data_IF_616980522773
#
_entry.id   IF_616980522773
#
_cell.length_a   1.000
_cell.length_b   1.000
_cell.length_c   1.000
_cell.angle_alpha   90.00
_cell.angle_beta   90.00
_cell.angle_gamma   90.00
#
_symmetry.space_group_name_H-M   'P 1'
#
loop_
_entity.id
_entity.type
_entity.pdbx_description
1 polymer ?
#
# COMPACT_ATOMS: atom_id res chain seq x y z
N UNK A 1 14.28 50.60 -24.45
CA UNK A 1 14.54 51.12 -23.15
C UNK A 1 13.74 50.46 -22.05
N UNK A 2 15.27 50.02 -20.80
CA UNK A 2 16.05 49.81 -20.33
C UNK A 2 16.76 48.31 -20.03
N UNK A 3 17.71 47.95 -20.06
CA UNK A 3 18.34 46.80 -19.90
C UNK A 3 18.80 46.74 -18.39
N UNK A 4 18.71 45.74 -17.46
CA UNK A 4 20.08 45.94 -16.47
C UNK A 4 20.75 44.87 -16.90
N UNK A 5 21.95 44.96 -17.26
CA UNK A 5 23.18 44.13 -17.54
C UNK A 5 24.11 44.17 -15.87
N UNK A 6 24.14 43.20 -15.41
CA UNK A 6 25.43 42.76 -14.26
C UNK A 6 26.47 43.38 -13.81
N UNK A 7 26.92 43.08 -13.25
CA UNK A 7 28.15 42.40 -12.89
C UNK A 7 28.72 40.84 -11.99
N UNK A 8 29.68 40.28 -12.58
CA UNK A 8 30.16 39.18 -12.23
C UNK A 8 31.59 39.74 -11.10
N UNK A 9 31.69 39.01 -10.17
CA UNK A 9 32.85 39.10 -9.52
C UNK A 9 32.97 37.70 -8.36
N UNK A 10 34.84 37.21 -8.85
CA UNK A 10 34.79 35.67 -8.99
C UNK A 10 35.96 36.09 -7.39
N UNK A 11 35.62 34.51 -6.74
CA UNK A 11 37.16 35.17 -5.64
C UNK A 11 37.07 33.36 -4.85
N UNK A 12 37.90 33.09 -5.92
CA UNK A 12 38.55 31.72 -5.34
C UNK A 12 38.25 30.99 -4.00
N UNK A 13 38.33 29.66 -4.10
CA UNK A 13 39.03 28.77 -2.88
C UNK A 13 39.24 27.31 -3.42
N UNK A 14 40.29 27.08 -3.84
CA UNK A 14 41.05 25.61 -3.47
C UNK A 14 40.23 24.69 -3.22
N UNK A 15 40.66 23.36 -3.45
CA UNK A 15 40.62 22.12 -3.76
C UNK A 15 42.32 21.82 -3.46
N UNK A 16 42.75 20.42 -2.83
CA UNK A 16 41.78 19.04 -2.01
C UNK A 16 42.41 18.90 -0.47
N UNK A 17 42.10 17.86 0.18
CA UNK A 17 42.60 16.67 -0.18
C UNK A 17 40.96 15.24 0.19
N UNK A 18 41.50 14.27 -0.51
CA UNK A 18 40.72 13.27 -0.46
C UNK A 18 41.89 12.38 0.35
N UNK A 19 41.20 11.84 1.57
CA UNK A 19 41.91 10.90 2.47
C UNK A 19 41.05 10.45 3.56
N UNK A 20 40.80 8.91 3.32
CA UNK A 20 40.50 8.37 4.67
C UNK A 20 39.52 7.10 4.02
N UNK A 21 40.31 6.69 3.41
CA UNK A 21 40.03 5.08 3.18
C UNK A 21 40.47 4.16 4.88
N UNK A 22 39.66 4.18 5.07
CA UNK A 22 39.92 3.61 6.52
C UNK A 22 39.50 1.78 5.94
N UNK A 23 40.34 1.18 6.37
CA UNK A 23 40.41 -0.24 5.72
C UNK A 23 39.94 -1.07 6.95
N UNK A 24 38.87 -1.41 6.62
CA UNK A 24 38.17 -2.17 7.86
C UNK A 24 39.07 -3.26 8.50
N UNK A 25 39.30 -3.58 9.70
CA UNK A 25 39.95 -4.34 10.40
C UNK A 25 39.57 -5.69 10.30
N UNK A 26 40.12 -7.15 9.84
CA UNK A 26 39.54 -8.45 9.93
C UNK A 26 38.94 -8.39 11.54
N UNK A 27 37.89 -8.79 11.64
CA UNK A 27 37.53 -9.59 12.56
C UNK A 27 38.18 -10.43 13.42
N UNK A 28 38.73 -10.14 14.46
CA UNK A 28 40.12 -11.55 15.31
C UNK A 28 39.16 -12.69 15.62
N UNK A 29 39.77 -13.58 14.29
CA UNK A 29 39.07 -15.36 15.06
C UNK A 29 39.79 -15.58 16.36
N UNK A 30 39.72 -16.32 17.50
CA UNK A 30 40.05 -16.58 18.54
C UNK A 30 39.54 -18.21 19.21
N UNK A 31 40.39 -19.19 19.01
CA UNK A 31 39.96 -20.35 19.19
C UNK A 31 39.50 -21.18 20.35
N UNK A 32 38.81 -21.84 20.20
CA UNK A 32 38.39 -22.93 21.00
C UNK A 32 37.94 -23.22 22.67
N UNK A 33 37.45 -23.33 22.51
CA UNK A 33 36.80 -24.20 24.16
C UNK A 33 35.76 -25.34 23.76
N UNK A 34 36.46 -26.37 23.81
CA UNK A 34 35.65 -27.71 23.77
C UNK A 34 34.56 -28.12 24.86
N UNK A 35 33.57 -28.18 24.67
CA UNK A 35 32.64 -29.12 25.41
C UNK A 35 31.90 -30.39 24.93
N UNK A 36 32.03 -31.64 25.04
CA UNK A 36 31.33 -32.61 24.22
C UNK A 36 29.62 -32.99 25.20
N UNK A 37 28.60 -32.76 24.31
CA UNK A 37 27.72 -33.56 24.72
C UNK A 37 26.55 -33.81 23.85
N UNK A 38 26.77 -35.31 23.71
CA UNK A 38 25.74 -35.71 23.37
C UNK A 38 24.87 -35.41 21.75
N UNK A 39 25.12 -35.92 21.10
CA UNK A 39 24.37 -35.73 19.84
C UNK A 39 23.15 -37.11 19.66
N UNK A 40 21.77 -36.64 20.61
CA UNK A 40 20.83 -37.51 20.92
C UNK A 40 20.06 -37.11 19.24
N UNK A 41 20.61 -38.24 18.73
CA UNK A 41 19.94 -38.28 17.13
C UNK A 41 18.37 -38.66 17.76
N UNK A 42 17.48 -37.69 17.64
CA UNK A 42 15.88 -37.62 17.47
C UNK A 42 15.64 -37.66 16.32
N UNK A 43 15.62 -39.16 15.04
CA UNK A 43 15.12 -39.25 14.26
C UNK A 43 13.57 -39.28 14.49
N UNK A 44 12.94 -38.15 14.16
CA UNK A 44 11.67 -37.72 14.14
C UNK A 44 11.38 -37.31 12.80
N UNK A 45 10.65 -37.91 11.61
CA UNK A 45 10.24 -37.53 10.53
C UNK A 45 9.10 -36.31 10.95
N UNK A 46 9.72 -34.78 10.30
CA UNK A 46 9.09 -33.23 10.54
C UNK A 46 7.52 -34.02 10.08
N UNK A 47 6.44 -34.79 10.72
CA UNK A 47 5.30 -34.48 9.92
C UNK A 47 4.76 -32.81 9.70
N UNK A 48 5.17 -32.49 8.44
CA UNK A 48 4.72 -31.34 8.05
C UNK A 48 2.87 -31.29 7.99
N UNK A 49 2.87 -31.02 10.01
CA UNK A 49 1.59 -30.71 10.22
C UNK A 49 0.94 -29.85 9.46
N UNK A 50 0.01 -29.41 8.60
CA UNK A 50 -0.09 -28.38 7.61
C UNK A 50 -1.07 -27.88 8.33
N UNK A 51 -0.77 -26.36 8.53
CA UNK A 51 -1.45 -25.31 9.82
C UNK A 51 -3.24 -26.08 9.78
N UNK A 52 -4.00 -25.67 10.46
CA UNK A 52 -5.18 -26.18 10.31
C UNK A 52 -6.03 -25.14 9.38
N UNK A 53 -6.72 -25.82 8.94
CA UNK A 53 -7.58 -24.91 7.49
C UNK A 53 -8.06 -23.95 8.47
N UNK A 54 -7.63 -22.70 7.71
CA UNK A 54 -8.31 -21.24 8.51
C UNK A 54 -9.69 -21.49 8.20
N UNK A 55 -10.52 -20.98 9.23
CA UNK A 55 -11.93 -21.47 9.48
C UNK A 55 -12.15 -20.85 8.23
N UNK A 56 -13.68 -21.32 7.71
CA UNK A 56 -14.30 -20.78 6.21
C UNK A 56 -14.74 -19.33 7.06
N UNK A 57 -14.55 -18.40 5.73
CA UNK A 57 -15.07 -16.76 5.89
C UNK A 57 -16.78 -17.35 6.01
N UNK A 58 -17.08 -16.34 7.30
CA UNK A 58 -18.67 -15.99 7.50
C UNK A 58 -18.86 -15.61 5.71
N UNK A 59 -20.74 -15.99 5.23
CA UNK A 59 -20.70 -15.41 3.69
C UNK A 59 -20.34 -13.88 4.18
N UNK A 60 -19.93 -13.07 2.98
CA UNK A 60 -20.11 -11.56 3.34
C UNK A 60 -21.31 -11.06 2.51
N UNK A 61 -21.70 -9.54 2.88
CA UNK A 61 -22.43 -8.89 2.38
C UNK A 61 -22.87 -9.05 0.51
N UNK A 62 -23.87 -9.37 -0.07
CA UNK A 62 -23.41 -9.53 -1.47
C UNK A 62 -23.56 -7.99 -1.80
N UNK A 63 -23.83 -6.54 -1.21
CA UNK A 63 -23.44 -5.36 -1.58
C UNK A 63 -22.30 -5.03 -1.88
N UNK A 64 -21.09 -5.75 -0.74
CA UNK A 64 -19.69 -5.70 -0.83
C UNK A 64 -19.24 -5.82 -2.24
N UNK A 65 -20.06 -6.49 -3.02
CA UNK A 65 -19.31 -7.37 -4.42
C UNK A 65 -20.20 -6.51 -5.31
N UNK A 66 -21.34 -6.07 -5.38
CA UNK A 66 -21.98 -4.95 -5.59
C UNK A 66 -21.08 -3.49 -5.99
N UNK A 67 -20.37 -3.25 -4.76
CA UNK A 67 -19.88 -2.35 -4.59
C UNK A 67 -18.19 -2.63 -5.88
N UNK A 68 -17.72 -3.85 -5.81
CA UNK A 68 -16.63 -4.13 -6.22
C UNK A 68 -16.82 -3.95 -7.93
N UNK A 69 -17.99 -4.39 -8.31
CA UNK A 69 -18.53 -4.67 -9.50
C UNK A 69 -18.67 -2.76 -9.98
N UNK A 70 -19.24 -2.42 -9.60
CA UNK A 70 -19.06 -1.01 -9.45
C UNK A 70 -18.26 -0.25 -9.93
N UNK A 71 -17.26 -0.28 -9.27
CA UNK A 71 -16.36 0.41 -9.35
C UNK A 71 -15.64 0.14 -10.92
N UNK A 72 -15.99 -1.46 -10.93
CA UNK A 72 -15.26 -1.95 -12.14
C UNK A 72 -15.53 -1.94 -13.61
N UNK A 73 -16.72 -1.61 -13.25
CA UNK A 73 -17.95 -1.29 -14.55
C UNK A 73 -17.90 0.08 -14.95
N UNK A 74 -17.29 0.68 -14.19
CA UNK A 74 -17.72 2.69 -13.90
C UNK A 74 -16.93 3.13 -15.42
N UNK A 75 -16.00 2.52 -15.76
CA UNK A 75 -14.29 3.05 -16.54
C UNK A 75 -13.97 4.33 -16.17
N UNK A 76 -14.50 4.47 -14.98
CA UNK A 76 -13.76 6.06 -14.35
C UNK A 76 -12.03 5.74 -13.62
N UNK A 77 -11.56 6.86 -13.19
CA UNK A 77 -9.75 7.24 -12.80
C UNK A 77 -10.60 7.21 -10.89
N UNK A 78 -9.69 6.76 -10.27
CA UNK A 78 -9.47 6.56 -9.02
C UNK A 78 -8.00 7.09 -8.44
N UNK A 79 -8.16 8.11 -7.53
CA UNK A 79 -7.34 8.64 -6.61
C UNK A 79 -6.72 8.35 -5.42
N UNK A 80 -5.55 8.13 -5.04
CA UNK A 80 -4.92 8.08 -3.83
C UNK A 80 -4.21 9.07 -3.45
N UNK A 81 -4.96 9.96 -2.72
CA UNK A 81 -4.20 11.14 -1.93
C UNK A 81 -2.80 11.33 -0.96
N UNK A 82 -1.92 12.04 -2.57
CA UNK A 82 -0.51 12.12 -1.09
C UNK A 82 -0.54 13.22 -0.06
N UNK A 83 0.28 12.77 1.17
CA UNK A 83 -0.05 13.80 1.80
C UNK A 83 0.78 14.91 1.91
N UNK A 84 1.95 14.85 0.95
CA UNK A 84 2.92 15.92 0.65
C UNK A 84 2.70 16.13 -0.90
N UNK A 85 4.09 17.29 -1.22
CA UNK A 85 3.72 17.45 -2.64
C UNK A 85 4.64 15.91 -3.31
N UNK A 86 4.25 15.20 -3.13
CA UNK A 86 4.33 13.58 -3.72
C UNK A 86 3.12 13.58 -4.79
N UNK A 87 3.49 12.96 -6.15
CA UNK A 87 2.54 13.11 -7.39
C UNK A 87 1.33 11.75 -6.26
N UNK A 88 0.17 12.03 -6.30
CA UNK A 88 -1.20 11.25 -6.27
C UNK A 88 -0.85 10.08 -6.69
N UNK A 89 -1.47 9.09 -6.36
CA UNK A 89 -1.43 7.43 -7.12
C UNK A 89 -2.79 7.59 -7.90
N UNK A 90 -2.73 6.88 -9.16
CA UNK A 90 -3.94 7.29 -10.05
C UNK A 90 -4.37 5.37 -10.36
N UNK A 91 -5.64 4.87 -10.37
CA UNK A 91 -5.63 4.34 -11.07
C UNK A 91 -7.09 3.78 -11.79
N UNK A 92 -6.71 3.08 -12.60
CA UNK A 92 -7.95 2.29 -13.45
C UNK A 92 -9.12 1.26 -12.57
N UNK A 93 -10.65 1.86 -13.05
CA UNK A 93 -11.44 1.20 -12.32
C UNK A 93 -10.91 -0.19 -12.09
N UNK A 94 -10.52 -1.39 -12.91
CA UNK A 94 -10.38 -2.61 -12.92
C UNK A 94 -8.95 -2.68 -12.10
N UNK A 95 -8.05 -1.86 -12.34
CA UNK A 95 -6.76 -1.88 -11.06
C UNK A 95 -7.34 -1.71 -10.01
N UNK A 96 -8.06 -0.54 -9.40
CA UNK A 96 -8.81 -0.14 -7.85
C UNK A 96 -9.79 -1.39 -7.74
N UNK A 97 -10.57 -1.89 -8.28
CA UNK A 97 -11.20 -2.57 -8.09
C UNK A 97 -10.66 -4.02 -7.50
N UNK A 98 -9.56 -4.35 -7.93
CA UNK A 98 -8.77 -5.24 -7.79
C UNK A 98 -8.09 -5.37 -6.62
N UNK A 99 -7.42 -3.73 -6.47
CA UNK A 99 -6.96 -3.66 -5.55
C UNK A 99 -7.95 -3.79 -3.99
N UNK A 100 -8.84 -3.11 -4.26
CA UNK A 100 -9.85 -3.42 -3.09
C UNK A 100 -10.37 -4.83 -2.72
N UNK A 101 -10.15 -5.23 -3.89
CA UNK A 101 -10.98 -7.33 -3.73
C UNK A 101 -9.57 -7.64 -2.88
N UNK A 102 -8.38 -7.54 -3.53
CA UNK A 102 -6.82 -8.15 -2.50
C UNK A 102 -7.25 -7.55 -1.13
N UNK A 103 -7.09 -6.13 -1.05
CA UNK A 103 -7.39 -6.09 0.53
C UNK A 103 -8.40 -6.53 1.39
N UNK A 104 -9.70 -6.16 1.08
CA UNK A 104 -10.46 -6.77 1.15
C UNK A 104 -10.61 -8.37 1.72
N UNK A 105 -9.69 -9.57 0.87
CA UNK A 105 -9.03 -10.48 0.90
C UNK A 105 -8.14 -10.75 2.41
N UNK A 106 -7.33 -9.81 2.43
CA UNK A 106 -5.98 -9.68 3.28
C UNK A 106 -6.38 -9.28 4.83
N UNK A 107 -7.41 -8.25 5.02
CA UNK A 107 -7.88 -7.46 5.95
C UNK A 107 -8.71 -7.56 6.24
N UNK A 108 -9.89 -7.79 5.39
CA UNK A 108 -11.30 -7.73 6.07
C UNK A 108 -11.90 -9.17 6.34
N UNK A 109 -11.09 -9.57 6.59
CA UNK A 109 -11.53 -11.16 6.70
C UNK A 109 -13.00 -11.40 7.72
N UNK A 110 -12.65 -10.11 8.89
CA UNK A 110 -13.99 -10.45 9.83
C UNK A 110 -15.19 -9.38 9.15
N UNK A 111 -14.81 -8.44 8.14
CA UNK A 111 -15.59 -7.56 7.51
C UNK A 111 -16.35 -7.88 6.43
N UNK A 112 -17.66 -8.49 7.20
CA UNK A 112 -18.85 -8.89 5.92
C UNK A 112 -19.70 -7.97 5.99
N UNK A 113 -20.12 -6.77 6.38
CA UNK A 113 -20.94 -6.23 6.30
C UNK A 113 -20.27 -4.77 5.21
N UNK A 114 -21.39 -4.21 4.51
CA UNK A 114 -21.15 -3.34 3.81
C UNK A 114 -20.39 -1.98 4.42
N UNK A 115 -20.85 -1.27 5.55
CA UNK A 115 -20.72 0.10 5.78
C UNK A 115 -19.39 -0.34 6.48
N UNK A 116 -19.03 -1.26 7.27
CA UNK A 116 -17.82 -1.41 8.14
C UNK A 116 -16.36 -1.42 6.97
N UNK A 117 -17.23 -2.17 5.72
CA UNK A 117 -15.94 -2.45 4.43
C UNK A 117 -16.12 -0.95 3.86
N UNK A 118 -16.57 -0.22 3.61
CA UNK A 118 -16.78 0.81 3.34
C UNK A 118 -15.99 2.30 3.73
N UNK A 119 -16.17 2.10 5.38
CA UNK A 119 -14.92 3.05 6.30
C UNK A 119 -13.78 2.62 6.54
N UNK A 120 -14.03 0.68 6.97
CA UNK A 120 -12.17 0.16 7.09
C UNK A 120 -11.12 -0.15 5.63
N UNK A 121 -12.06 -0.56 4.82
CA UNK A 121 -11.18 -0.77 3.80
C UNK A 121 -11.40 0.30 2.36
N UNK A 122 -12.70 0.55 1.83
CA UNK A 122 -12.64 1.39 0.67
C UNK A 122 -12.56 2.50 0.55
N UNK A 123 -12.81 3.01 1.85
CA UNK A 123 -12.96 4.34 1.40
C UNK A 123 -11.89 5.59 2.18
N UNK A 124 -10.30 4.80 2.31
CA UNK A 124 -9.28 5.82 2.52
C UNK A 124 -7.83 4.59 2.46
N UNK A 125 -6.86 5.51 1.94
CA UNK A 125 -5.64 4.80 1.75
C UNK A 125 -5.21 4.45 2.99
N UNK A 126 -4.67 2.79 3.13
CA UNK A 126 -3.94 2.89 4.22
C UNK A 126 -2.74 3.58 4.60
N UNK A 127 -2.11 4.19 3.44
CA UNK A 127 -0.98 4.66 3.91
C UNK A 127 -0.88 5.81 4.28
N UNK A 128 -1.74 6.79 3.90
CA UNK A 128 -2.18 8.37 3.83
C UNK A 128 -3.01 8.59 4.85
N UNK A 129 -4.21 7.85 5.03
CA UNK A 129 -5.38 7.61 5.65
C UNK A 129 -6.05 8.91 5.27
N UNK A 130 -6.32 9.66 3.88
CA UNK A 130 -6.75 10.17 3.00
C UNK A 130 -8.17 9.59 2.29
N UNK A 131 -9.13 10.28 2.41
CA UNK A 131 -9.86 9.51 1.52
C UNK A 131 -9.12 9.59 -0.25
N UNK A 132 -10.09 7.81 -0.77
CA UNK A 132 -9.57 8.34 -2.03
C UNK A 132 -11.06 9.17 -2.65
N UNK A 133 -10.64 9.41 -4.06
CA UNK A 133 -11.34 10.49 -5.09
C UNK A 133 -11.88 9.53 -6.10
N UNK A 134 -12.36 10.18 -6.83
CA UNK A 134 -13.49 9.64 -8.22
C UNK A 134 -13.27 10.94 -9.12
N UNK A 135 -12.81 10.63 -10.19
CA UNK A 135 -12.60 11.40 -11.47
C UNK A 135 -13.96 11.09 -12.14
N UNK A 136 -14.80 11.75 -11.93
CA UNK A 136 -16.40 11.84 -13.07
C UNK A 136 -15.89 12.29 -14.46
N UNK A 137 -16.69 12.02 -15.26
CA UNK A 137 -16.60 12.09 -16.89
C UNK A 137 -16.44 13.96 -17.18
N UNK A 138 -16.68 14.78 -16.30
CA UNK A 138 -16.67 16.01 -16.06
C UNK A 138 -15.42 16.54 -15.99
N UNK A 139 -14.48 15.67 -15.59
CA UNK A 139 -12.99 16.03 -14.87
C UNK A 139 -13.60 16.28 -13.48
N UNK A 140 -14.44 16.26 -12.70
CA UNK A 140 -14.67 16.70 -11.06
C UNK A 140 -14.15 15.26 -10.38
N UNK A 141 -13.17 15.97 -9.43
CA UNK A 141 -13.21 14.78 -8.31
C UNK A 141 -14.38 14.93 -7.09
N UNK A 142 -14.68 13.72 -6.94
CA UNK A 142 -15.86 13.18 -5.88
C UNK A 142 -15.22 12.12 -4.83
N UNK A 143 -15.64 12.38 -3.74
CA UNK A 143 -15.19 11.29 -2.85
C UNK A 143 -15.69 9.89 -3.02
N UNK A 144 -14.99 8.95 -2.65
CA UNK A 144 -15.29 7.87 -3.31
C UNK A 144 -16.42 6.85 -2.45
N UNK A 145 -16.26 7.20 -0.98
CA UNK A 145 -17.61 6.68 -0.48
C UNK A 145 -19.30 7.48 -1.01
N UNK A 146 -19.04 8.26 -0.43
CA UNK A 146 -20.09 9.50 -1.17
C UNK A 146 -20.75 9.10 -2.45
N UNK A 147 -20.00 8.35 -3.65
CA UNK A 147 -20.25 8.33 -4.87
C UNK A 147 -20.27 6.87 -4.81
N UNK A 148 -20.12 5.85 -3.75
CA UNK A 148 -20.49 4.32 -4.14
C UNK A 148 -22.26 4.74 -3.45
N UNK A 149 -21.99 5.00 -2.27
CA UNK A 149 -23.39 4.94 -1.85
C UNK A 149 -24.38 6.15 -2.34
N UNK A 150 -24.31 7.02 -3.42
CA UNK A 150 -25.44 7.42 -4.38
C UNK A 150 -25.39 6.41 -5.47
N UNK A 151 -24.16 5.44 -5.75
CA UNK A 151 -24.89 4.51 -7.10
C UNK A 151 -25.27 2.78 -6.21
N UNK A 152 -24.87 2.76 -5.27
CA UNK A 152 -25.90 1.87 -4.73
C UNK A 152 -27.32 2.22 -4.01
N UNK A 153 -27.95 3.42 -4.17
CA UNK A 153 -28.81 3.91 -3.74
C UNK A 153 -29.83 3.77 -4.98
N UNK A 154 -29.20 4.43 -6.04
CA UNK A 154 -29.38 4.43 -7.32
C UNK A 154 -29.47 3.35 -8.15
N UNK A 155 -28.89 2.00 -7.33
CA UNK A 155 -29.21 0.77 -8.31
C UNK A 155 -29.92 -0.22 -6.97
N UNK A 156 -30.68 0.36 -6.53
CA UNK A 156 -32.04 -0.29 -5.45
C UNK A 156 -33.41 0.10 -6.04
N UNK A 157 -33.47 0.79 -7.25
CA UNK A 157 -34.72 1.42 -8.11
C UNK A 157 -35.75 -0.66 -7.78
N UNK A 158 -37.23 -0.62 -7.47
CA UNK A 158 -37.72 -1.52 -7.18
C UNK A 158 -38.41 -2.35 -8.30
#
# INVERSE_FOLDING_TARGET
>A
MLAMILPAILACHEAPPRDAHEPMRPLQVNPARDSPMTLTANDEPAATASPPPLAERPPADPAITKAIDLISASGLRFIDQAEDDSKPGEYTAEQFASMLRTKWDWIGYDIVELDPWLEEIAARSFKTNLPYQVVLANGARVELRGWLEQQLAAGEDP
#
